data_IF_954268360149
#
_entry.id   IF_954268360149
#
_cell.length_a   1.000
_cell.length_b   1.000
_cell.length_c   1.000
_cell.angle_alpha   90.00
_cell.angle_beta   90.00
_cell.angle_gamma   90.00
#
_symmetry.space_group_name_H-M   'P 1'
#
loop_
_entity.id
_entity.type
_entity.pdbx_description
1 polymer ?
#
# COMPACT_ATOMS: atom_id res chain seq x y z
N UNK A 1 -1.35 -1.72 -6.87
CA UNK A 1 -2.05 -3.25 -7.08
C UNK A 1 -2.08 -4.29 -6.63
N UNK A 2 -2.25 -5.37 -7.04
CA UNK A 2 -2.44 -7.02 -6.65
C UNK A 2 -2.78 -7.63 -7.77
N UNK A 3 -2.19 -8.92 -7.83
CA UNK A 3 -1.56 -10.09 -9.18
C UNK A 3 -2.94 -10.38 -8.92
N UNK A 4 -3.39 -10.71 -8.24
CA UNK A 4 -5.15 -11.22 -8.20
C UNK A 4 -6.25 -10.29 -8.83
N UNK A 5 -6.12 -9.31 -9.31
CA UNK A 5 -7.22 -8.23 -9.27
C UNK A 5 -7.17 -8.24 -10.64
N UNK A 6 -8.21 -8.80 -11.60
CA UNK A 6 -8.36 -8.58 -12.56
C UNK A 6 -8.32 -7.14 -13.14
N UNK A 7 -9.01 -6.08 -12.89
CA UNK A 7 -9.01 -4.48 -13.20
C UNK A 7 -7.65 -4.17 -13.15
N UNK A 8 -6.56 -4.81 -12.07
CA UNK A 8 -5.51 -4.25 -12.43
C UNK A 8 -4.26 -5.10 -13.67
N UNK A 9 -4.77 -6.36 -13.73
CA UNK A 9 -3.96 -7.06 -14.99
C UNK A 9 -5.09 -6.35 -16.14
N UNK A 10 -5.90 -5.49 -16.18
CA UNK A 10 -6.68 -4.88 -17.40
C UNK A 10 -5.51 -3.59 -17.44
N UNK A 11 -5.11 -3.08 -16.91
CA UNK A 11 -4.29 -1.17 -16.52
C UNK A 11 -3.16 -1.82 -16.95
N UNK A 12 -2.33 -3.10 -16.88
CA UNK A 12 -1.35 -3.26 -16.92
C UNK A 12 -0.23 -2.69 -18.23
N UNK A 13 -0.41 -3.21 -18.91
CA UNK A 13 -0.35 -2.69 -20.15
C UNK A 13 -0.02 -0.97 -20.83
N UNK A 14 -0.80 -0.53 -20.08
CA UNK A 14 -1.18 1.25 -20.42
C UNK A 14 -0.58 2.01 -19.08
N UNK A 15 -0.30 1.21 -17.89
CA UNK A 15 0.76 1.39 -16.84
C UNK A 15 2.14 1.22 -17.30
N UNK A 16 2.72 0.26 -17.97
CA UNK A 16 4.08 0.49 -18.30
C UNK A 16 4.28 1.61 -19.92
N UNK A 17 3.04 1.46 -20.42
CA UNK A 17 3.14 2.35 -21.92
C UNK A 17 3.26 3.68 -21.13
N UNK A 18 2.64 4.13 -20.18
CA UNK A 18 3.11 5.42 -19.06
C UNK A 18 4.40 5.85 -18.89
N UNK A 19 4.43 4.50 -18.09
CA UNK A 19 6.34 3.99 -17.54
C UNK A 19 6.97 4.91 -18.31
N UNK A 20 7.11 4.12 -19.42
CA UNK A 20 8.09 4.57 -20.33
C UNK A 20 7.81 5.98 -21.45
N UNK A 21 7.03 6.64 -21.10
CA UNK A 21 6.69 8.34 -21.44
C UNK A 21 7.15 9.21 -20.14
N UNK A 22 7.62 8.53 -19.29
CA UNK A 22 7.72 9.54 -17.74
C UNK A 22 9.00 10.15 -17.81
N UNK A 23 9.72 9.62 -18.94
CA UNK A 23 11.56 10.57 -18.98
C UNK A 23 10.73 12.25 -19.50
N UNK A 24 9.84 11.90 -20.49
CA UNK A 24 9.33 12.84 -21.58
C UNK A 24 8.42 13.82 -20.85
N UNK A 25 7.49 12.94 -19.96
CA UNK A 25 6.54 13.87 -18.88
C UNK A 25 7.49 14.93 -17.76
N UNK A 26 8.62 14.24 -17.49
CA UNK A 26 8.93 14.91 -16.27
C UNK A 26 9.10 14.41 -14.74
N UNK A 27 8.56 13.01 -15.02
CA UNK A 27 7.90 12.67 -13.45
C UNK A 27 8.79 10.90 -13.45
N UNK A 28 8.33 10.46 -11.99
CA UNK A 28 8.93 9.22 -11.86
C UNK A 28 7.62 8.35 -11.96
N UNK A 29 7.72 7.08 -12.33
CA UNK A 29 6.06 6.15 -12.48
C UNK A 29 6.72 4.57 -11.73
N UNK A 30 5.79 4.27 -11.00
CA UNK A 30 6.29 3.60 -9.85
C UNK A 30 4.91 2.37 -9.98
N UNK A 31 5.10 0.95 -9.20
CA UNK A 31 4.07 0.49 -9.02
C UNK A 31 4.15 -0.21 -7.95
N UNK A 32 2.99 -0.81 -7.10
CA UNK A 32 3.40 -1.25 -5.51
C UNK A 32 2.16 -2.38 -5.41
N UNK A 33 3.02 -3.49 -5.12
CA UNK A 33 2.35 -4.74 -5.19
C UNK A 33 1.74 -4.74 -3.54
N UNK A 34 0.41 -4.69 -3.31
CA UNK A 34 0.28 -3.91 -1.50
C UNK A 34 -0.41 -5.32 -0.52
N UNK A 35 0.33 -6.73 -1.82
CA UNK A 35 0.12 -8.30 -0.95
C UNK A 35 1.34 -8.11 -0.58
N UNK A 36 2.64 -7.87 -1.06
CA UNK A 36 3.75 -7.46 -0.31
C UNK A 36 4.20 -6.64 0.30
N UNK A 37 3.39 -5.62 -0.28
CA UNK A 37 4.04 -3.78 0.72
C UNK A 37 2.65 -3.93 2.23
N UNK A 38 2.76 -4.40 2.59
CA UNK A 38 0.85 -4.12 3.58
C UNK A 38 1.09 -3.08 4.37
N UNK A 39 2.60 -2.64 4.54
CA UNK A 39 2.65 -1.32 5.42
C UNK A 39 2.47 -0.06 4.86
N UNK A 40 3.16 -0.15 3.25
CA UNK A 40 2.67 1.02 2.26
C UNK A 40 1.23 0.76 2.06
N UNK A 41 0.31 -0.19 1.75
CA UNK A 41 -1.19 -0.60 1.81
C UNK A 41 -2.03 0.53 2.85
N UNK A 42 -1.37 0.20 4.32
CA UNK A 42 -1.70 0.72 5.42
C UNK A 42 -1.12 2.29 5.38
N UNK A 43 -0.19 2.57 5.02
CA UNK A 43 0.61 4.52 4.69
C UNK A 43 -0.66 5.00 3.90
N UNK A 44 -0.99 4.48 2.59
CA UNK A 44 -1.59 5.06 1.90
C UNK A 44 -3.27 4.63 1.88
N UNK A 45 -3.48 3.93 2.50
CA UNK A 45 -4.85 3.10 3.18
C UNK A 45 -5.74 3.10 1.83
N UNK A 46 -4.84 2.15 1.48
CA UNK A 46 -5.61 1.50 0.07
C UNK A 46 -6.35 0.42 0.62
N UNK A 47 -7.94 0.83 0.44
CA UNK A 47 -9.20 0.03 0.27
C UNK A 47 -9.31 -0.68 -1.21
N UNK A 48 -9.52 0.14 -2.03
CA UNK A 48 -9.59 -0.40 -3.63
C UNK A 48 -9.21 -0.42 -4.19
N UNK A 49 -8.43 -1.70 -5.44
CA UNK A 49 -7.68 -2.12 -6.26
C UNK A 49 -8.68 -1.61 -7.53
N UNK A 50 -7.43 -1.00 -8.42
CA UNK A 50 -6.61 -0.36 -9.18
C UNK A 50 -6.54 1.50 -8.12
N UNK A 51 -5.69 1.46 -7.45
CA UNK A 51 -5.99 2.56 -7.00
C UNK A 51 -4.29 3.57 -7.21
N UNK A 52 -4.37 4.85 -7.95
CA UNK A 52 -3.31 5.76 -8.52
C UNK A 52 -2.90 6.96 -7.80
N UNK A 53 -1.95 7.43 -7.02
CA UNK A 53 -1.79 8.54 -6.28
C UNK A 53 -0.60 9.60 -7.21
N UNK A 54 -1.40 11.06 -7.42
CA UNK A 54 -0.04 11.86 -8.19
C UNK A 54 0.67 12.37 -6.44
N UNK A 55 1.85 12.50 -6.54
CA UNK A 55 2.31 12.98 -5.48
C UNK A 55 3.11 14.26 -6.19
N UNK A 56 3.42 14.88 -5.60
CA UNK A 56 4.29 16.03 -6.25
C UNK A 56 4.02 17.40 -4.74
N UNK A 57 5.72 17.27 -4.39
CA UNK A 57 6.36 18.48 -3.49
C UNK A 57 4.98 17.48 -1.77
N UNK A 58 5.34 16.16 -1.55
CA UNK A 58 5.20 16.29 -0.68
C UNK A 58 3.09 16.18 -0.54
N UNK A 59 2.44 16.55 -1.59
CA UNK A 59 1.17 16.39 -1.40
C UNK A 59 0.65 15.60 -2.35
N UNK A 60 -0.35 14.74 -1.64
CA UNK A 60 -0.79 13.62 -2.41
C UNK A 60 -2.20 13.85 -2.93
N UNK A 61 -2.82 13.50 -4.62
CA UNK A 61 -3.84 13.32 -5.08
C UNK A 61 -4.21 11.78 -5.28
N UNK A 62 -5.52 12.08 -4.92
CA UNK A 62 -5.99 10.84 -5.64
C UNK A 62 -6.56 10.39 -7.07
N UNK A 63 -6.07 9.86 -8.03
CA UNK A 63 -5.89 10.06 -8.90
C UNK A 63 -7.74 9.27 -9.34
N UNK A 64 -8.58 10.02 -9.98
CA UNK A 64 -9.99 9.35 -10.72
C UNK A 64 -10.60 9.28 -11.90
N UNK A 65 -9.39 9.69 -12.60
CA UNK A 65 -9.81 9.84 -14.07
C UNK A 65 -10.05 8.35 -14.94
N UNK A 66 -10.15 8.60 -16.16
CA UNK A 66 -9.81 7.43 -17.12
C UNK A 66 -8.30 6.69 -16.85
N UNK A 67 -8.25 5.35 -17.22
CA UNK A 67 -7.29 4.76 -17.02
C UNK A 67 -6.26 4.01 -18.21
N UNK A 68 -6.75 5.25 -19.27
CA UNK A 68 -6.32 5.31 -20.45
C UNK A 68 -4.95 6.21 -20.54
N UNK A 69 -3.92 5.93 -21.63
CA UNK A 69 -2.89 6.27 -22.11
C UNK A 69 -3.03 8.01 -22.21
N UNK A 70 -3.84 8.21 -22.55
CA UNK A 70 -3.84 9.42 -23.12
C UNK A 70 -4.31 10.73 -21.68
N UNK A 71 -5.62 10.19 -21.07
CA UNK A 71 -6.20 10.43 -20.14
C UNK A 71 -4.73 10.90 -18.72
N UNK A 72 -3.90 9.51 -18.34
CA UNK A 72 -2.92 9.88 -17.98
C UNK A 72 -1.59 10.55 -18.24
N UNK A 73 -1.53 10.75 -19.55
CA UNK A 73 -0.82 11.63 -20.27
C UNK A 73 -1.52 13.04 -20.13
N UNK A 74 -2.60 13.46 -20.42
CA UNK A 74 -2.81 14.44 -20.07
C UNK A 74 -3.19 15.30 -18.68
N UNK A 75 -3.30 13.94 -17.91
CA UNK A 75 -3.30 14.75 -16.51
C UNK A 75 -2.16 15.20 -15.83
N UNK A 76 -0.85 14.82 -16.25
CA UNK A 76 0.13 15.77 -16.11
C UNK A 76 0.43 16.49 -17.01
N UNK A 77 0.72 16.83 -18.32
CA UNK A 77 1.01 17.41 -19.21
C UNK A 77 -0.01 18.51 -19.38
N UNK A 78 -1.64 18.85 -19.01
CA UNK A 78 -2.09 19.94 -18.84
C UNK A 78 -2.47 20.15 -17.72
N UNK A 79 -1.68 19.46 -16.73
CA UNK A 79 -1.43 19.78 -14.97
C UNK A 79 -3.41 19.58 -14.54
N UNK A 80 -3.85 18.80 -15.33
CA UNK A 80 -5.30 18.73 -14.45
C UNK A 80 -5.31 18.33 -12.87
N UNK A 81 -4.25 17.64 -12.35
CA UNK A 81 -3.69 17.40 -10.86
C UNK A 81 -3.88 18.87 -10.04
N UNK A 82 -3.78 19.69 -10.69
CA UNK A 82 -4.23 20.82 -9.73
C UNK A 82 -5.80 21.14 -9.30
N UNK A 83 -6.57 20.74 -10.09
CA UNK A 83 -7.98 21.25 -9.84
C UNK A 83 -8.41 19.73 -8.74
N UNK A 84 -7.28 19.09 -8.67
CA UNK A 84 -7.58 17.28 -7.63
C UNK A 84 -7.65 17.99 -6.51
N UNK A 85 -8.49 17.92 -5.35
CA UNK A 85 -8.47 17.96 -4.00
C UNK A 85 -7.25 17.39 -3.50
N UNK A 86 -6.56 17.35 -2.23
CA UNK A 86 -4.97 16.98 -2.42
C UNK A 86 -5.88 15.64 -0.96
N UNK A 87 -5.23 14.76 -0.50
CA UNK A 87 -5.56 13.60 0.35
C UNK A 87 -5.89 14.69 1.66
N UNK A 88 -6.67 14.83 2.74
CA UNK A 88 -6.99 15.46 3.84
C UNK A 88 -5.49 15.58 4.61
N UNK A 89 -4.88 15.90 5.11
CA UNK A 89 -3.53 16.07 5.71
C UNK A 89 -3.35 14.85 7.51
N UNK A 90 -4.61 14.53 7.87
CA UNK A 90 -4.25 14.10 8.21
C UNK A 90 -4.57 12.54 8.03
N UNK A 91 -4.64 12.21 6.80
CA UNK A 91 -4.94 10.56 5.71
C UNK A 91 -3.85 10.89 4.69
N UNK A 92 -2.98 12.03 4.78
CA UNK A 92 -1.57 11.42 3.70
C UNK A 92 -0.61 10.65 4.67
N UNK A 93 -0.51 10.41 3.40
CA UNK A 93 1.13 9.17 3.42
C UNK A 93 2.04 9.88 4.39
N UNK A 94 2.13 11.05 4.22
CA UNK A 94 3.73 11.83 4.78
C UNK A 94 3.13 12.47 5.86
N UNK A 95 1.52 12.14 6.54
CA UNK A 95 1.76 12.34 8.21
C UNK A 95 1.90 11.25 9.17
N UNK A 96 2.04 11.83 10.45
CA UNK A 96 2.42 11.03 11.68
C UNK A 96 1.65 10.15 11.80
N UNK A 97 0.35 9.92 11.25
CA UNK A 97 -0.62 9.15 11.58
C UNK A 97 -0.77 7.84 11.21
N UNK A 98 -0.32 8.38 9.76
CA UNK A 98 -0.49 7.44 8.54
C UNK A 98 0.81 6.34 8.20
N UNK A 99 1.93 7.08 9.48
CA UNK A 99 3.49 6.67 9.45
C UNK A 99 2.95 5.27 10.94
N UNK A 100 2.04 5.42 11.65
CA UNK A 100 1.63 4.86 13.29
C UNK A 100 0.97 3.36 12.30
N UNK A 101 0.19 3.97 11.35
CA UNK A 101 -0.93 2.68 9.86
C UNK A 101 -0.29 1.93 9.32
N UNK A 102 1.02 2.38 9.39
CA UNK A 102 1.89 1.33 8.09
C UNK A 102 2.66 0.76 9.43
N UNK A 103 3.27 1.22 10.57
CA UNK A 103 3.64 0.00 11.38
C UNK A 103 2.71 -0.87 11.96
N UNK A 104 1.48 -0.63 12.39
CA UNK A 104 0.05 -1.81 12.36
C UNK A 104 0.11 -2.35 11.22
N UNK A 105 -0.03 -2.39 10.14
CA UNK A 105 0.25 -3.15 9.42
C UNK A 105 1.02 -3.97 8.62
N UNK A 106 2.38 -3.03 8.81
CA UNK A 106 3.53 -4.42 8.96
C UNK A 106 3.85 -5.23 10.01
N UNK A 107 3.25 -4.72 11.14
CA UNK A 107 3.48 -5.66 12.40
C UNK A 107 2.16 -7.07 11.98
N UNK A 108 1.24 -6.18 11.51
CA UNK A 108 0.17 -7.44 11.59
C UNK A 108 0.70 -8.66 10.33
N UNK A 109 1.30 -8.35 9.45
CA UNK A 109 1.87 -8.25 8.14
C UNK A 109 3.30 -9.67 8.54
N UNK A 110 4.06 -9.30 9.79
CA UNK A 110 4.84 -10.46 10.30
C UNK A 110 4.04 -11.10 11.38
N UNK A 111 3.51 -10.92 12.04
CA UNK A 111 2.82 -11.83 12.83
C UNK A 111 2.00 -12.93 11.85
N UNK A 112 1.51 -12.62 10.44
CA UNK A 112 0.59 -13.73 9.66
C UNK A 112 1.84 -14.78 9.07
N UNK A 113 3.09 -14.39 9.07
CA UNK A 113 4.63 -14.50 8.42
C UNK A 113 4.99 -15.52 9.28
N UNK A 114 5.12 -15.38 10.48
CA UNK A 114 5.50 -16.09 11.89
C UNK A 114 4.89 -17.47 11.95
N UNK A 115 3.48 -16.88 11.99
CA UNK A 115 2.23 -18.44 11.93
C UNK A 115 2.59 -19.27 10.79
N UNK A 116 2.38 -18.41 9.36
CA UNK A 116 3.05 -19.86 8.13
C UNK A 116 4.11 -20.53 8.43
N UNK A 117 5.18 -19.88 8.76
CA UNK A 117 6.55 -20.36 9.15
C UNK A 117 6.31 -21.60 9.79
N UNK A 118 5.80 -21.22 11.60
CA UNK A 118 5.61 -22.19 12.35
C UNK A 118 4.96 -23.33 12.05
N UNK A 119 3.40 -23.08 10.85
CA UNK A 119 2.70 -24.23 10.54
C UNK A 119 2.72 -24.99 9.19
N UNK A 120 3.42 -24.15 8.57
CA UNK A 120 4.07 -24.44 7.09
C UNK A 120 5.40 -25.16 7.32
N UNK A 121 6.75 -24.95 7.87
CA UNK A 121 8.10 -25.42 8.01
C UNK A 121 8.54 -25.98 9.29
N UNK A 122 7.75 -25.78 9.97
CA UNK A 122 8.34 -26.03 11.50
C UNK A 122 6.79 -27.13 11.55
N UNK A 123 6.26 -27.46 10.76
CA UNK A 123 5.10 -28.41 11.33
C UNK A 123 4.39 -28.35 12.42
N UNK A 124 4.55 -27.32 12.77
CA UNK A 124 3.79 -27.33 14.43
C UNK A 124 1.78 -27.12 14.02
N UNK A 125 1.19 -27.48 14.81
CA UNK A 125 -0.12 -27.79 14.67
C UNK A 125 -0.65 -26.11 15.04
N UNK A 126 -1.49 -25.81 14.38
CA UNK A 126 -2.41 -24.06 13.99
C UNK A 126 -2.64 -23.75 15.89
N UNK A 127 -3.36 -24.44 16.43
CA UNK A 127 -3.43 -24.51 17.84
C UNK A 127 -2.06 -24.03 18.47
N UNK A 128 -1.27 -24.83 18.71
CA UNK A 128 -0.50 -24.54 19.44
C UNK A 128 0.74 -23.05 18.58
N UNK A 129 0.82 -23.03 17.51
CA UNK A 129 0.92 -21.47 16.77
C UNK A 129 -0.02 -19.93 17.76
N UNK A 130 -1.24 -20.67 17.76
CA UNK A 130 -2.13 -19.63 18.66
C UNK A 130 -1.87 -19.51 20.01
N UNK A 131 -1.40 -20.75 20.65
CA UNK A 131 -1.15 -20.35 22.20
C UNK A 131 0.59 -20.00 22.19
N UNK A 132 0.92 -19.94 21.14
CA UNK A 132 2.63 -19.36 21.70
C UNK A 132 2.47 -17.86 21.52
N UNK A 133 1.42 -17.06 20.56
CA UNK A 133 1.20 -15.87 20.32
C UNK A 133 0.35 -15.38 21.75
N UNK A 134 -0.46 -16.02 22.25
CA UNK A 134 -1.74 -15.74 23.55
C UNK A 134 -0.50 -15.76 24.45
N UNK A 135 0.21 -16.14 24.63
CA UNK A 135 1.74 -16.57 25.36
C UNK A 135 2.99 -14.92 25.64
N UNK A 136 2.76 -14.78 24.38
CA UNK A 136 3.80 -13.89 24.33
C UNK A 136 3.19 -12.71 24.36
N UNK A 137 1.57 -12.42 23.93
CA UNK A 137 0.85 -11.32 24.18
C UNK A 137 0.81 -11.23 26.06
N UNK A 138 0.41 -12.13 26.74
CA UNK A 138 0.20 -11.74 27.89
C UNK A 138 1.81 -11.83 28.68
N UNK A 139 2.41 -12.52 28.07
CA UNK A 139 4.14 -11.71 29.17
C UNK A 139 4.52 -10.62 28.74
N UNK A 140 4.15 -10.17 27.01
CA UNK A 140 4.29 -8.61 27.10
C UNK A 140 3.63 -7.44 27.57
N UNK A 141 2.91 -8.00 28.13
CA UNK A 141 1.68 -7.29 29.03
C UNK A 141 1.99 -7.02 30.09
N UNK A 142 2.44 -8.08 30.59
CA UNK A 142 3.12 -8.62 32.45
C UNK A 142 4.09 -7.75 32.76
N UNK A 143 5.30 -7.55 31.91
CA UNK A 143 5.99 -6.88 31.69
C UNK A 143 5.93 -5.42 31.42
N UNK A 144 5.07 -5.08 30.64
CA UNK A 144 5.13 -3.22 29.84
C UNK A 144 4.04 -2.79 31.50
N UNK A 145 3.51 -3.46 32.36
CA UNK A 145 2.43 -3.09 33.42
C UNK A 145 3.16 -3.59 35.03
N UNK A 146 4.97 -3.92 34.69
CA UNK A 146 5.42 -3.69 35.78
C UNK A 146 6.47 -2.31 36.07
#
# INVERSE_FOLDING_TARGET
YAPWCPACQQIEATWESFAKESGRLGITVGKVDVTQEPGLSGRFFVTTLPTIYHANDGVFRRYRGSRTLEDLQSYILERKWEAVEPVAGWKSPSSIMMHGMAGLFHFSGWIRQIHNYLTGTLGVHVWVSYAIFILATLLIGLFLGL
#
